data_IF_984934153135
#
_entry.id   IF_984934153135
#
_cell.length_a   1.000
_cell.length_b   1.000
_cell.length_c   1.000
_cell.angle_alpha   90.00
_cell.angle_beta   90.00
_cell.angle_gamma   90.00
#
_symmetry.space_group_name_H-M   'P 1'
#
loop_
_entity.id
_entity.type
_entity.pdbx_description
1 polymer ?
#
# COMPACT_ATOMS: atom_id res chain seq x y z
N UNK A 1 3.23 9.77 0.66
CA UNK A 1 2.29 9.81 2.15
C UNK A 1 1.39 8.49 2.21
N UNK A 2 1.71 8.36 3.71
CA UNK A 2 0.77 7.57 4.16
C UNK A 2 0.26 7.58 5.18
N UNK A 3 -1.17 7.12 4.77
CA UNK A 3 -2.19 7.09 5.67
C UNK A 3 -2.80 5.89 6.30
N UNK A 4 -2.77 5.48 8.05
CA UNK A 4 -2.57 4.48 8.36
C UNK A 4 -4.06 4.54 9.51
N UNK A 5 -4.67 3.82 9.55
CA UNK A 5 -6.31 3.88 10.62
C UNK A 5 -6.38 1.88 11.05
N UNK A 6 -6.43 1.78 11.93
CA UNK A 6 -6.33 0.68 12.87
C UNK A 6 -7.21 1.06 14.06
N UNK A 7 -7.88 -0.13 14.46
CA UNK A 7 -8.57 -0.60 15.65
C UNK A 7 -8.46 -1.89 16.08
N UNK A 8 -8.40 -1.69 17.16
CA UNK A 8 -7.92 -2.86 18.33
C UNK A 8 -8.74 -3.24 19.42
N UNK A 9 -9.11 -4.36 18.93
CA UNK A 9 -10.74 -5.14 20.13
C UNK A 9 -9.99 -6.49 20.45
N UNK A 10 -9.95 -5.84 22.05
CA UNK A 10 -9.83 -7.69 23.32
C UNK A 10 -11.15 -7.50 24.05
N UNK A 11 -11.06 -9.05 23.48
CA UNK A 11 -12.16 -9.62 24.54
C UNK A 11 -11.76 -10.81 25.57
N UNK A 12 -12.88 -10.96 26.25
CA UNK A 12 -12.05 -11.98 27.13
C UNK A 12 -11.29 -12.12 27.95
N UNK A 13 -11.06 -10.98 28.80
CA UNK A 13 -9.89 -10.73 29.80
C UNK A 13 -8.53 -10.41 28.85
N UNK A 14 -8.47 -10.04 27.72
CA UNK A 14 -7.17 -10.79 26.87
C UNK A 14 -7.05 -11.80 26.21
N UNK A 15 -7.88 -13.21 26.27
CA UNK A 15 -7.25 -13.97 26.07
C UNK A 15 -7.83 -14.34 24.30
N UNK A 16 -8.88 -13.01 23.63
CA UNK A 16 -8.96 -12.95 22.23
C UNK A 16 -9.01 -11.37 21.66
N UNK A 17 -7.42 -11.32 20.98
CA UNK A 17 -6.88 -10.16 20.36
C UNK A 17 -7.74 -9.82 18.79
N UNK A 18 -8.34 -8.83 18.17
CA UNK A 18 -8.34 -8.47 17.24
C UNK A 18 -7.90 -7.68 16.96
N UNK A 19 -7.43 -6.97 15.42
CA UNK A 19 -6.46 -6.05 14.75
C UNK A 19 -7.26 -5.50 14.00
N UNK A 20 -7.60 -4.76 13.20
CA UNK A 20 -7.88 -4.10 11.83
C UNK A 20 -7.10 -2.91 11.58
N UNK A 21 -6.47 -2.91 10.46
CA UNK A 21 -5.84 -2.20 10.34
C UNK A 21 -6.47 -1.92 8.66
N UNK A 22 -6.08 -0.51 8.15
CA UNK A 22 -6.45 0.17 6.85
C UNK A 22 -5.22 1.16 6.54
N UNK A 23 -4.55 0.83 5.50
CA UNK A 23 -3.54 1.37 5.02
C UNK A 23 -4.00 2.09 3.40
N UNK A 24 -3.24 3.05 3.62
CA UNK A 24 -2.79 3.73 2.14
C UNK A 24 -1.62 4.71 1.81
N UNK A 25 -0.45 3.74 0.68
CA UNK A 25 0.57 4.78 0.71
C UNK A 25 0.74 4.90 -0.61
N UNK A 26 0.76 6.16 -1.12
CA UNK A 26 0.82 6.60 -2.10
C UNK A 26 2.53 7.57 -1.84
N UNK A 27 2.80 6.69 -3.18
CA UNK A 27 4.09 6.32 -3.72
C UNK A 27 4.36 7.57 -5.01
N UNK A 28 5.00 8.87 -4.64
CA UNK A 28 4.87 9.72 -5.67
C UNK A 28 6.32 9.77 -6.33
N UNK A 29 6.23 10.34 -7.54
CA UNK A 29 8.14 10.25 -8.40
C UNK A 29 8.73 9.21 -8.26
N UNK A 30 7.91 8.12 -9.16
CA UNK A 30 8.72 7.00 -9.64
C UNK A 30 9.14 7.22 -10.67
N UNK A 31 10.20 6.63 -10.96
CA UNK A 31 11.14 6.52 -12.38
C UNK A 31 10.25 5.89 -13.11
N UNK A 32 9.08 6.41 -13.80
CA UNK A 32 9.28 4.72 -14.87
C UNK A 32 9.31 5.49 -16.45
N UNK A 33 9.33 4.66 -17.53
CA UNK A 33 9.77 5.04 -18.64
C UNK A 33 8.04 5.85 -19.13
N UNK A 34 8.31 7.20 -19.64
CA UNK A 34 6.94 8.05 -19.91
C UNK A 34 6.39 7.11 -20.74
N UNK A 35 5.28 8.16 -21.43
CA UNK A 35 4.09 7.86 -22.42
C UNK A 35 5.24 7.39 -23.78
N UNK A 36 4.99 5.57 -24.32
CA UNK A 36 5.25 5.15 -25.11
C UNK A 36 5.72 6.16 -26.28
N UNK A 37 6.55 6.51 -26.77
CA UNK A 37 7.04 7.07 -28.19
C UNK A 37 6.54 6.52 -29.62
N UNK A 38 6.38 7.58 -30.60
CA UNK A 38 5.83 6.84 -31.63
C UNK A 38 6.73 5.50 -32.64
N UNK A 39 6.59 4.76 -32.72
CA UNK A 39 7.58 3.63 -33.35
C UNK A 39 8.79 4.56 -33.89
N UNK A 40 8.27 5.66 -34.89
CA UNK A 40 8.65 6.04 -35.75
C UNK A 40 10.52 7.28 -35.03
N UNK A 41 10.36 7.42 -33.52
CA UNK A 41 10.99 8.40 -33.35
C UNK A 41 12.65 7.26 -32.87
N UNK A 42 12.75 6.05 -32.88
CA UNK A 42 13.52 5.14 -32.82
C UNK A 42 14.49 4.97 -32.05
N UNK A 43 14.08 5.34 -30.77
CA UNK A 43 14.53 5.75 -29.04
C UNK A 43 13.67 5.41 -28.02
N UNK A 44 13.61 4.60 -26.87
CA UNK A 44 13.14 4.06 -26.02
C UNK A 44 12.22 5.39 -25.23
N UNK A 45 11.31 5.40 -24.41
CA UNK A 45 10.50 6.59 -23.92
C UNK A 45 11.58 6.95 -22.78
N UNK A 46 11.60 8.60 -22.79
CA UNK A 46 12.44 8.77 -21.48
C UNK A 46 12.03 8.37 -20.33
N UNK A 47 13.11 7.94 -19.22
CA UNK A 47 12.21 7.80 -17.90
C UNK A 47 12.37 9.02 -17.30
N UNK A 48 11.26 9.66 -16.61
CA UNK A 48 10.36 10.53 -15.63
C UNK A 48 9.91 10.13 -14.20
N UNK A 49 9.62 10.86 -13.64
CA UNK A 49 9.41 11.09 -12.52
C UNK A 49 7.61 10.95 -12.52
N UNK A 50 7.02 10.26 -13.38
CA UNK A 50 5.49 9.92 -14.12
C UNK A 50 4.95 9.17 -13.08
N UNK A 51 5.31 8.22 -12.14
CA UNK A 51 4.55 7.48 -11.91
C UNK A 51 4.41 7.60 -10.72
N UNK A 52 2.97 7.84 -10.36
CA UNK A 52 2.08 7.92 -9.36
C UNK A 52 1.95 6.26 -8.89
N UNK A 53 2.09 5.99 -7.68
CA UNK A 53 1.51 4.56 -7.60
C UNK A 53 1.23 4.68 -6.15
N UNK A 54 -0.50 4.73 -6.27
CA UNK A 54 -1.16 4.48 -4.86
C UNK A 54 -1.87 3.05 -4.85
N UNK A 55 -0.93 2.45 -3.45
CA UNK A 55 -1.19 1.08 -2.61
C UNK A 55 -2.17 1.30 -2.21
N UNK A 56 -3.51 0.43 -1.85
CA UNK A 56 -4.56 0.65 -0.54
C UNK A 56 -4.60 -0.90 -0.60
N UNK A 57 -4.85 -1.14 1.08
CA UNK A 57 -4.67 -2.36 1.46
C UNK A 57 -5.92 -2.27 3.16
N UNK A 58 -6.07 -3.48 3.66
CA UNK A 58 -6.66 -3.83 5.02
C UNK A 58 -5.60 -4.55 5.49
N UNK A 59 -5.61 -5.09 6.20
CA UNK A 59 -4.56 -5.77 7.27
C UNK A 59 -5.90 -6.80 8.55
N UNK A 60 -5.99 -7.51 8.74
CA UNK A 60 -6.71 -8.24 9.78
C UNK A 60 -6.12 -9.50 10.56
N UNK A 61 -5.56 -9.25 12.11
CA UNK A 61 -4.94 -9.78 13.18
C UNK A 61 -5.92 -10.55 13.89
N UNK A 62 -5.66 -11.67 13.75
CA UNK A 62 -6.52 -12.17 15.32
C UNK A 62 -5.42 -13.39 16.06
N UNK A 63 -5.73 -13.01 17.39
CA UNK A 63 -4.88 -14.07 18.39
C UNK A 63 -6.02 -14.61 19.31
N UNK A 64 -5.78 -15.28 19.83
CA UNK A 64 -6.20 -16.36 21.01
C UNK A 64 -5.31 -16.76 22.21
N UNK A 65 -5.57 -16.89 23.06
CA UNK A 65 -5.08 -17.36 24.42
C UNK A 65 -5.59 -18.39 24.79
N UNK A 66 -5.76 -19.73 25.05
CA UNK A 66 -6.25 -20.52 25.52
C UNK A 66 -4.88 -21.52 26.96
N UNK A 67 -5.11 -21.24 28.05
CA UNK A 67 -4.07 -21.93 29.09
C UNK A 67 -4.99 -22.91 29.88
#
# INVERSE_FOLDING_TARGET
QTINTGFDLRFFKNKLGLTFEWYQRDTKNMIIPGEALPATYGADAPQGNFGNLRTRGWEISADFSHR
#
